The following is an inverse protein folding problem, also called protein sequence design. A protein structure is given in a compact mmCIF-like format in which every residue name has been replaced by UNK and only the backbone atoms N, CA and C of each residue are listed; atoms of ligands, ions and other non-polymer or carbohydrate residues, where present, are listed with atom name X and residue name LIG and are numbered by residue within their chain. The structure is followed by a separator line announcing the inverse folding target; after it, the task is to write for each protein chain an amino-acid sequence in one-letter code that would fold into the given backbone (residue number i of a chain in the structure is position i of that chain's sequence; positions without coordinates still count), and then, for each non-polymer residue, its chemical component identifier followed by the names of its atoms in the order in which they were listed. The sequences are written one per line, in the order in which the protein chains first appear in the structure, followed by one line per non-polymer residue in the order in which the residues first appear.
data_IF_214969682571
#
_entry.id   IF_214969682571
#
_cell.length_a   1.000
_cell.length_b   1.000
_cell.length_c   1.000
_cell.angle_alpha   90.00
_cell.angle_beta   90.00
_cell.angle_gamma   90.00
#
_symmetry.space_group_name_H-M   'P 1'
#
loop_
_entity.id
_entity.type
_entity.pdbx_description
1 polymer ?
#
# COMPACT_ATOMS: atom_id res chain seq x y z
N UNK A 1 38.11 29.38 -16.06
CA UNK A 1 37.83 27.86 -15.08
C UNK A 1 36.05 27.53 -15.27
N UNK A 2 35.59 26.60 -16.46
CA UNK A 2 33.91 26.36 -16.04
C UNK A 2 33.79 25.32 -15.17
N UNK A 3 33.57 25.80 -14.15
CA UNK A 3 31.80 25.29 -13.37
C UNK A 3 32.07 23.79 -13.20
N UNK A 4 32.30 23.58 -11.51
CA UNK A 4 31.83 22.18 -11.00
C UNK A 4 30.41 22.23 -10.87
N UNK A 5 29.41 22.98 -11.36
CA UNK A 5 28.27 22.72 -11.54
C UNK A 5 28.07 21.70 -13.26
N UNK A 6 28.89 22.10 -14.17
CA UNK A 6 28.61 21.08 -15.58
C UNK A 6 29.20 19.69 -15.13
N UNK A 7 30.13 19.12 -13.98
CA UNK A 7 30.14 18.30 -13.56
C UNK A 7 29.09 17.25 -12.69
N UNK A 8 28.75 18.03 -11.61
CA UNK A 8 27.24 17.89 -11.10
C UNK A 8 26.48 17.54 -12.10
N UNK A 9 25.73 18.18 -12.95
CA UNK A 9 24.79 17.86 -14.18
C UNK A 9 25.42 16.31 -14.93
N UNK A 10 26.44 16.19 -14.82
CA UNK A 10 26.84 15.37 -15.63
C UNK A 10 26.97 13.81 -14.58
N UNK A 11 27.46 14.21 -13.63
CA UNK A 11 27.10 12.97 -12.74
C UNK A 11 25.52 12.58 -12.28
N UNK A 12 24.46 13.58 -12.36
CA UNK A 12 23.55 13.05 -12.22
C UNK A 12 22.73 12.81 -13.39
N UNK A 13 22.79 13.12 -14.86
CA UNK A 13 23.06 12.30 -15.95
C UNK A 13 23.57 11.09 -16.08
N UNK A 14 24.48 10.59 -15.34
CA UNK A 14 25.43 9.52 -16.01
C UNK A 14 24.88 8.25 -14.84
N UNK A 15 24.05 9.18 -13.53
CA UNK A 15 23.55 7.93 -12.34
C UNK A 15 22.06 7.79 -12.80
N UNK A 16 21.10 8.67 -13.86
CA UNK A 16 20.00 8.60 -14.60
C UNK A 16 20.50 7.78 -15.37
N UNK A 17 21.49 7.46 -16.37
CA UNK A 17 21.29 6.28 -17.48
C UNK A 17 21.88 4.83 -16.85
N UNK A 18 22.92 5.01 -15.80
CA UNK A 18 23.32 4.13 -14.92
C UNK A 18 21.78 3.13 -14.16
N UNK A 19 21.05 4.00 -13.63
CA UNK A 19 19.89 3.73 -13.30
C UNK A 19 19.06 3.01 -14.29
N UNK A 20 19.14 3.55 -15.46
CA UNK A 20 18.07 3.05 -16.74
C UNK A 20 18.91 1.60 -17.25
N UNK A 21 20.06 1.44 -16.76
CA UNK A 21 20.65 0.33 -17.18
C UNK A 21 20.55 -0.56 -15.69
N UNK A 22 20.43 0.08 -14.80
CA UNK A 22 20.20 -1.51 -13.44
C UNK A 22 18.83 -1.07 -13.36
N UNK A 23 17.94 -1.37 -14.70
CA UNK A 23 16.04 -1.15 -14.09
C UNK A 23 16.18 -2.03 -14.56
N UNK A 24 15.31 -2.90 -13.09
CA UNK A 24 14.33 -4.01 -13.09
C UNK A 24 13.33 -4.39 -14.29
N UNK A 25 12.84 -3.16 -14.58
CA UNK A 25 12.00 -2.72 -15.78
C UNK A 25 12.38 -3.17 -17.28
N UNK A 26 13.85 -3.94 -17.15
CA UNK A 26 14.41 -4.09 -18.71
C UNK A 26 14.47 -5.62 -18.13
N UNK A 27 14.79 -6.31 -17.29
CA UNK A 27 14.43 -7.85 -16.75
C UNK A 27 12.47 -7.98 -17.24
N UNK A 28 11.69 -7.40 -16.88
CA UNK A 28 10.30 -7.06 -16.50
C UNK A 28 9.75 -6.96 -17.59
N UNK A 29 10.03 -6.30 -18.58
CA UNK A 29 10.27 -5.67 -20.00
C UNK A 29 10.69 -7.24 -20.72
N UNK A 30 11.54 -7.64 -20.28
CA UNK A 30 12.03 -8.62 -21.29
C UNK A 30 11.05 -10.21 -20.74
N UNK A 31 10.58 -10.37 -19.78
CA UNK A 31 9.85 -11.51 -19.22
C UNK A 31 8.35 -11.50 -19.22
N UNK A 32 8.05 -9.76 -19.79
CA UNK A 32 6.72 -9.48 -20.18
C UNK A 32 6.43 -9.29 -21.89
N UNK A 33 7.70 -9.29 -22.35
CA UNK A 33 7.98 -9.47 -23.47
C UNK A 33 7.33 -11.20 -24.00
N UNK A 34 8.47 -11.53 -23.21
CA UNK A 34 8.54 -13.37 -22.99
C UNK A 34 7.21 -13.71 -22.79
N UNK A 35 6.29 -13.33 -22.21
CA UNK A 35 5.18 -13.68 -21.81
C UNK A 35 4.17 -13.70 -23.06
N UNK A 36 4.71 -12.29 -23.76
CA UNK A 36 3.63 -11.75 -24.85
C UNK A 36 4.09 -12.69 -26.52
N UNK A 37 4.94 -13.66 -26.04
CA UNK A 37 5.26 -14.28 -27.43
C UNK A 37 3.96 -15.79 -27.20
N UNK A 38 2.68 -16.33 -27.78
CA UNK A 38 2.16 -16.97 -27.69
C UNK A 38 2.59 -18.42 -27.75
N UNK A 39 3.04 -19.20 -26.59
CA UNK A 39 3.51 -20.15 -26.52
C UNK A 39 2.23 -21.30 -25.83
N UNK A 40 2.18 -22.33 -26.75
CA UNK A 40 1.13 -23.18 -26.19
C UNK A 40 1.45 -23.15 -24.62
N UNK A 41 0.44 -23.46 -23.77
CA UNK A 41 0.19 -23.52 -22.36
C UNK A 41 1.13 -25.11 -22.17
N UNK A 42 1.32 -26.19 -22.35
CA UNK A 42 2.00 -27.40 -22.41
C UNK A 42 3.38 -26.64 -22.31
N UNK A 43 4.20 -25.95 -23.63
CA UNK A 43 5.10 -25.51 -23.74
C UNK A 43 6.05 -24.69 -22.89
N UNK A 44 5.06 -23.86 -22.22
CA UNK A 44 5.45 -22.88 -20.90
C UNK A 44 5.49 -23.28 -20.21
N UNK A 45 4.18 -24.26 -19.40
CA UNK A 45 4.80 -24.79 -18.46
C UNK A 45 5.84 -25.81 -18.12
N UNK A 46 6.45 -26.58 -19.49
CA UNK A 46 7.33 -27.43 -19.26
C UNK A 46 8.59 -26.56 -19.40
N UNK A 47 8.97 -25.48 -20.05
CA UNK A 47 9.93 -24.63 -20.00
C UNK A 47 10.23 -23.76 -18.42
N UNK A 48 9.00 -23.59 -17.74
CA UNK A 48 9.19 -23.03 -16.60
C UNK A 48 9.48 -24.27 -15.32
N UNK A 49 9.00 -25.21 -15.22
CA UNK A 49 9.27 -26.47 -14.77
C UNK A 49 10.91 -26.78 -14.75
N UNK A 50 11.41 -26.98 -15.63
CA UNK A 50 13.01 -26.99 -15.90
C UNK A 50 13.77 -26.30 -15.52
N UNK A 51 13.59 -24.61 -15.74
CA UNK A 51 14.60 -23.85 -15.81
C UNK A 51 14.25 -22.70 -14.65
N UNK A 52 13.25 -22.73 -13.96
CA UNK A 52 12.36 -21.79 -13.21
C UNK A 52 12.23 -22.25 -11.72
N UNK A 53 12.16 -23.32 -11.76
CA UNK A 53 11.71 -23.79 -10.00
C UNK A 53 12.93 -24.58 -9.22
N UNK A 54 13.10 -24.52 -8.01
CA UNK A 54 13.94 -25.17 -7.37
C UNK A 54 13.22 -26.68 -7.56
N UNK A 55 14.60 -27.80 -7.83
CA UNK A 55 13.75 -28.93 -7.59
C UNK A 55 13.65 -29.81 -6.52
N UNK A 56 13.78 -29.32 -5.31
CA UNK A 56 13.51 -29.54 -4.01
C UNK A 56 12.32 -28.99 -3.80
N UNK A 57 11.70 -29.89 -2.46
CA UNK A 57 10.61 -29.31 -1.79
C UNK A 57 11.73 -28.66 -0.35
N UNK A 58 11.14 -27.40 -0.04
CA UNK A 58 11.41 -26.57 1.16
C UNK A 58 10.37 -26.64 1.73
N UNK A 59 10.83 -26.67 2.89
CA UNK A 59 9.97 -26.24 4.46
C UNK A 59 9.55 -24.80 4.71
N UNK A 60 8.16 -23.95 4.28
CA UNK A 60 8.21 -22.67 4.36
C UNK A 60 7.14 -22.23 5.47
N UNK A 61 7.66 -21.67 6.35
CA UNK A 61 6.59 -21.15 7.47
C UNK A 61 5.10 -20.40 7.01
N UNK A 62 3.84 -21.29 7.36
CA UNK A 62 2.49 -20.82 6.84
C UNK A 62 2.40 -19.41 6.91
N UNK A 63 2.83 -18.63 8.14
CA UNK A 63 2.80 -17.13 8.26
C UNK A 63 3.71 -16.15 7.43
N UNK A 64 4.18 -16.94 6.33
CA UNK A 64 5.18 -16.46 5.52
C UNK A 64 4.24 -16.37 4.38
N UNK A 65 3.50 -17.22 3.78
CA UNK A 65 2.19 -17.53 2.84
C UNK A 65 1.79 -16.27 2.46
N UNK A 66 1.59 -15.66 1.49
CA UNK A 66 0.50 -14.61 1.08
C UNK A 66 -0.19 -15.17 -0.62
N UNK A 67 -1.62 -14.45 -0.48
CA UNK A 67 -2.09 -15.26 -1.98
C UNK A 67 -1.73 -14.50 -3.09
N UNK A 68 -2.04 -15.29 -3.56
CA UNK A 68 -1.57 -15.10 -5.19
C UNK A 68 -2.36 -15.69 -6.64
N UNK A 69 -1.64 -16.20 -7.49
CA UNK A 69 -2.40 -16.47 -8.59
C UNK A 69 -3.18 -17.44 -8.39
N UNK A 70 -4.33 -17.02 -9.20
CA UNK A 70 -5.49 -17.64 -8.99
C UNK A 70 -6.14 -17.97 -10.04
N UNK A 71 -7.09 -18.98 -10.44
CA UNK A 71 -8.05 -19.07 -11.83
C UNK A 71 -7.05 -19.15 -13.15
N UNK A 72 -5.65 -19.34 -13.49
CA UNK A 72 -4.90 -19.39 -14.08
C UNK A 72 -3.94 -17.74 -14.54
N UNK A 73 -4.30 -17.02 -13.76
CA UNK A 73 -3.73 -15.93 -13.46
C UNK A 73 -2.72 -15.64 -12.83
N UNK A 74 -1.52 -14.69 -13.16
CA UNK A 74 -0.77 -14.38 -12.22
C UNK A 74 -1.29 -13.42 -10.97
N UNK A 75 -0.72 -13.25 -9.65
CA UNK A 75 -1.53 -12.89 -8.66
C UNK A 75 -1.81 -11.50 -8.79
N UNK A 76 -0.63 -10.95 -10.00
CA UNK A 76 -1.04 -9.30 -10.37
C UNK A 76 -2.56 -8.93 -11.15
N UNK A 77 -2.26 -10.15 -12.13
CA UNK A 77 -3.28 -10.27 -13.32
C UNK A 77 -4.83 -10.33 -12.19
N UNK A 78 -4.62 -11.63 -11.55
CA UNK A 78 -6.21 -11.39 -10.56
C UNK A 78 -6.09 -10.61 -9.84
N UNK A 79 -5.50 -9.99 -9.14
CA UNK A 79 -5.45 -8.74 -8.45
C UNK A 79 -6.38 -7.52 -9.06
N UNK A 80 -6.15 -7.06 -10.07
CA UNK A 80 -6.71 -6.17 -11.35
C UNK A 80 -7.85 -6.44 -11.94
N UNK A 81 -7.65 -7.87 -11.90
CA UNK A 81 -9.38 -8.32 -12.75
C UNK A 81 -10.44 -8.32 -11.20
N UNK A 82 -10.31 -8.76 -10.01
CA UNK A 82 -11.28 -8.43 -8.78
C UNK A 82 -10.83 -7.23 -8.43
N UNK A 83 -10.53 -5.98 -8.57
CA UNK A 83 -10.31 -4.95 -8.11
C UNK A 83 -9.89 -4.87 -6.26
N UNK A 84 -8.86 -5.66 -6.16
CA UNK A 84 -8.54 -5.66 -4.87
C UNK A 84 -6.55 -6.04 -4.65
N UNK A 85 -6.49 -4.85 -4.42
CA UNK A 85 -4.92 -4.39 -4.22
C UNK A 85 -4.01 -5.02 -3.27
N UNK A 86 -4.63 -5.40 -2.13
CA UNK A 86 -3.96 -6.10 -1.09
C UNK A 86 -4.36 -7.89 -1.38
N UNK A 87 -5.11 -8.23 -2.72
CA UNK A 87 -4.75 -9.86 -2.79
C UNK A 87 -3.31 -10.26 -2.26
N UNK A 88 -2.56 -9.87 -2.99
CA UNK A 88 -1.53 -10.44 -2.91
C UNK A 88 -0.10 -10.49 -1.73
N UNK A 89 -1.08 -9.59 -0.53
CA UNK A 89 -0.40 -9.01 0.57
C UNK A 89 -1.33 -9.56 1.80
N UNK A 90 -2.10 -10.02 1.65
CA UNK A 90 -3.17 -11.25 1.95
C UNK A 90 -2.47 -12.90 2.79
N UNK A 91 -2.38 -12.76 4.14
CA UNK A 91 -1.78 -13.78 4.91
C UNK A 91 -2.63 -15.10 4.54
N UNK A 92 -2.26 -16.31 3.99
CA UNK A 92 -2.96 -17.09 3.59
C UNK A 92 -4.21 -17.32 4.97
N UNK A 93 -3.53 -17.43 6.09
CA UNK A 93 -4.18 -17.58 7.57
C UNK A 93 -6.15 -16.84 7.55
N UNK A 94 -5.36 -15.74 6.49
CA UNK A 94 -6.68 -14.71 6.64
C UNK A 94 -7.27 -14.77 5.10
N UNK A 95 -7.08 -15.64 4.27
CA UNK A 95 -7.58 -15.99 3.33
C UNK A 95 -9.31 -16.55 2.82
N UNK A 96 -9.69 -16.58 1.90
CA UNK A 96 -11.19 -17.20 1.50
C UNK A 96 -11.38 -18.75 2.03
N UNK A 97 -10.28 -18.95 1.85
CA UNK A 97 -9.85 -20.68 1.67
C UNK A 97 -9.74 -21.15 3.03
N UNK A 98 -9.30 -20.61 4.01
CA UNK A 98 -9.33 -20.90 5.54
C UNK A 98 -10.74 -20.17 5.97
N UNK A 99 -11.22 -19.37 5.57
CA UNK A 99 -12.36 -18.70 6.06
C UNK A 99 -13.29 -20.24 5.93
N UNK A 100 -13.84 -20.81 4.54
CA UNK A 100 -14.63 -21.55 4.41
C UNK A 100 -14.74 -22.87 5.26
N UNK A 101 -12.90 -23.38 5.64
CA UNK A 101 -12.95 -24.13 6.47
C UNK A 101 -13.41 -23.99 7.84
N UNK A 102 -13.13 -22.92 8.49
CA UNK A 102 -13.55 -22.08 9.92
C UNK A 102 -15.27 -21.85 10.15
N UNK A 103 -15.79 -21.66 8.49
CA UNK A 103 -17.42 -21.72 8.35
C UNK A 103 -17.53 -23.20 8.71
N UNK A 104 -17.12 -24.36 7.90
CA UNK A 104 -17.93 -25.77 8.30
C UNK A 104 -17.49 -26.10 9.66
N UNK A 105 -16.41 -25.87 10.17
CA UNK A 105 -16.23 -26.23 11.65
C UNK A 105 -16.97 -25.50 13.01
N UNK A 106 -17.27 -24.30 12.29
CA UNK A 106 -18.41 -23.58 13.48
C UNK A 106 -19.87 -24.10 12.84
N UNK A 107 -20.10 -24.69 11.73
CA UNK A 107 -20.99 -25.70 11.39
C UNK A 107 -21.35 -27.10 11.73
N UNK A 108 -20.54 -27.53 12.66
CA UNK A 108 -20.15 -29.20 12.57
C UNK A 108 -19.92 -29.85 11.51
N UNK A 109 -19.41 -29.52 10.41
CA UNK A 109 -18.62 -29.63 9.10
C UNK A 109 -19.50 -29.98 7.95
N UNK A 110 -20.87 -29.15 8.03
CA UNK A 110 -21.62 -28.98 6.82
C UNK A 110 -22.64 -28.24 6.95
N UNK A 111 -22.04 -26.41 6.30
CA UNK A 111 -22.61 -25.21 6.54
C UNK A 111 -23.45 -25.13 5.41
N UNK A 112 -24.73 -24.67 6.07
CA UNK A 112 -25.56 -24.56 4.65
C UNK A 112 -25.11 -23.83 2.93
N UNK A 113 -25.89 -23.84 2.21
CA UNK A 113 -25.59 -23.33 1.01
C UNK A 113 -25.50 -22.08 0.80
N UNK A 114 -26.31 -21.12 1.48
CA UNK A 114 -26.37 -20.25 1.49
C UNK A 114 -24.96 -19.30 2.42
N UNK A 115 -25.07 -20.18 3.47
CA UNK A 115 -23.77 -19.51 4.20
C UNK A 115 -22.31 -19.91 3.34
N UNK A 116 -22.02 -20.77 2.42
CA UNK A 116 -21.11 -21.13 1.64
C UNK A 116 -21.24 -19.78 0.83
N UNK A 117 -22.02 -19.68 0.41
CA UNK A 117 -22.33 -18.49 -1.39
C UNK A 117 -22.03 -17.12 -0.45
N UNK A 118 -22.38 -16.96 0.69
CA UNK A 118 -22.51 -15.46 1.72
C UNK A 118 -21.13 -15.85 2.25
N UNK A 119 -20.19 -16.30 2.30
CA UNK A 119 -19.07 -16.57 2.91
C UNK A 119 -18.13 -15.84 2.05
N UNK A 120 -16.73 -15.55 2.18
CA UNK A 120 -15.95 -14.71 1.74
C UNK A 120 -15.44 -15.72 0.47
N UNK A 121 -15.06 -17.49 0.45
CA UNK A 121 -14.99 -17.91 -0.31
C UNK A 121 -15.84 -17.78 -1.25
N UNK A 122 -16.83 -17.92 -1.30
CA UNK A 122 -18.21 -17.88 -2.33
C UNK A 122 -18.15 -16.32 -3.02
N UNK A 123 -18.24 -15.61 -2.60
CA UNK A 123 -17.75 -14.11 -2.97
C UNK A 123 -16.37 -14.08 -3.54
N UNK A 124 -15.03 -14.76 -3.56
CA UNK A 124 -14.39 -14.64 -4.29
C UNK A 124 -14.75 -15.80 -5.51
N UNK A 125 -14.76 -17.06 -5.38
CA UNK A 125 -15.49 -17.34 -6.50
C UNK A 125 -16.43 -16.37 -7.59
N UNK A 126 -17.63 -15.90 -7.14
CA UNK A 126 -17.96 -15.07 -7.73
C UNK A 126 -17.50 -13.99 -8.55
N UNK A 127 -15.93 -13.28 -7.93
CA UNK A 127 -15.25 -12.32 -8.50
C UNK A 127 -14.68 -13.37 -9.39
N UNK A 128 -13.97 -14.34 -9.35
CA UNK A 128 -13.38 -15.05 -10.11
C UNK A 128 -14.25 -15.50 -11.86
N UNK A 129 -15.22 -15.81 -11.31
CA UNK A 129 -16.19 -16.17 -12.37
C UNK A 129 -16.31 -14.76 -13.28
N UNK A 130 -16.80 -13.66 -12.64
CA UNK A 130 -17.15 -12.21 -13.28
C UNK A 130 -16.09 -12.08 -14.52
N UNK A 131 -15.17 -11.98 -13.83
CA UNK A 131 -13.61 -11.50 -14.84
C UNK A 131 -12.59 -12.43 -15.33
N UNK A 132 -13.06 -13.94 -14.92
CA UNK A 132 -12.17 -15.22 -15.71
C UNK A 132 -13.03 -16.13 -16.54
N UNK A 133 -14.32 -15.95 -16.35
CA UNK A 133 -15.36 -16.74 -16.76
C UNK A 133 -15.82 -18.37 -16.15
N UNK A 134 -14.87 -18.65 -14.80
CA UNK A 134 -14.79 -19.65 -14.50
C UNK A 134 -14.21 -19.29 -12.58
N UNK A 135 -14.71 -20.54 -11.76
CA UNK A 135 -13.55 -20.85 -10.91
C UNK A 135 -13.49 -22.36 -10.26
N UNK A 136 -12.03 -22.87 -10.52
CA UNK A 136 -11.86 -24.37 -10.32
C UNK A 136 -12.77 -25.28 -11.40
N UNK A 137 -13.35 -24.88 -12.12
CA UNK A 137 -14.42 -25.54 -13.44
C UNK A 137 -15.53 -25.06 -12.98
N UNK A 138 -15.96 -24.29 -12.05
CA UNK A 138 -17.53 -23.94 -11.42
C UNK A 138 -17.45 -22.34 -12.47
N UNK A 139 -19.24 -22.53 -12.55
CA UNK A 139 -19.62 -21.16 -14.21
C UNK A 139 -20.61 -20.55 -13.50
N UNK A 140 -21.31 -21.02 -12.12
CA UNK A 140 -22.15 -20.54 -11.54
C UNK A 140 -22.19 -20.95 -9.89
N UNK A 141 -23.35 -20.65 -8.89
CA UNK A 141 -23.23 -20.73 -7.87
C UNK A 141 -22.94 -22.27 -7.65
N UNK A 142 -23.98 -23.18 -8.48
CA UNK A 142 -24.08 -24.20 -8.03
C UNK A 142 -22.72 -25.27 -8.20
N UNK A 143 -22.28 -24.69 -9.40
CA UNK A 143 -20.60 -25.34 -9.69
C UNK A 143 -19.45 -25.05 -8.33
N UNK A 144 -19.57 -23.44 -7.35
CA UNK A 144 -19.37 -23.19 -6.45
C UNK A 144 -19.59 -24.11 -4.98
N UNK A 145 -21.09 -24.06 -5.24
CA UNK A 145 -21.22 -25.13 -3.99
C UNK A 145 -20.70 -26.79 -4.39
N UNK A 146 -20.59 -27.31 -5.37
CA UNK A 146 -19.52 -28.25 -5.63
C UNK A 146 -18.60 -28.47 -5.52
N UNK A 147 -17.87 -27.13 -6.06
CA UNK A 147 -16.16 -27.44 -5.28
C UNK A 147 -16.11 -26.98 -3.76
N UNK A 148 -17.21 -26.18 -3.31
CA UNK A 148 -16.63 -25.74 -1.84
C UNK A 148 -16.64 -27.48 -1.09
N UNK A 149 -18.31 -27.94 -1.14
CA UNK A 149 -18.29 -29.14 -0.99
C UNK A 149 -17.18 -30.38 -0.77
N UNK A 150 -16.63 -30.60 -2.28
CA UNK A 150 -15.52 -31.22 -2.66
C UNK A 150 -14.33 -30.84 -1.94
N UNK A 151 -14.08 -29.72 -1.57
CA UNK A 151 -13.03 -29.18 -0.91
C UNK A 151 -13.03 -29.58 0.59
N UNK A 152 -14.15 -29.04 1.48
CA UNK A 152 -14.56 -30.06 2.67
C UNK A 152 -14.70 -31.36 2.55
N UNK A 153 -14.98 -32.03 1.95
CA UNK A 153 -14.82 -33.48 2.08
C UNK A 153 -13.51 -33.83 2.07
N UNK A 154 -12.72 -33.70 1.77
CA UNK A 154 -11.13 -33.51 0.76
C UNK A 154 -10.21 -33.21 2.15
N UNK A 155 -10.98 -32.14 2.53
CA UNK A 155 -10.04 -31.41 4.17
C UNK A 155 -10.49 -32.29 5.60
N UNK A 156 -11.95 -32.91 5.29
CA UNK A 156 -12.21 -34.01 6.33
C UNK A 156 -11.47 -34.86 6.36
N UNK A 157 -10.40 -35.35 5.57
CA UNK A 157 -9.53 -36.76 5.12
C UNK A 157 -10.68 -37.65 4.17
N UNK A 158 -11.82 -37.36 3.52
CA UNK A 158 -12.24 -38.12 2.58
C UNK A 158 -11.26 -38.20 1.27
N UNK A 159 -11.03 -40.03 1.06
CA UNK A 159 -10.06 -40.40 -0.01
C UNK A 159 -10.54 -40.40 -1.38
N UNK A 160 -12.26 -40.41 -1.18
CA UNK A 160 -12.86 -40.33 -2.49
C UNK A 160 -12.26 -39.95 -3.92
N UNK A 161 -11.30 -40.46 -4.89
CA UNK A 161 -11.00 -39.91 -5.61
C UNK A 161 -11.93 -39.07 -6.68
N UNK A 162 -12.03 -37.65 -6.82
CA UNK A 162 -12.49 -36.97 -7.71
C UNK A 162 -11.97 -36.69 -8.93
N UNK A 163 -12.43 -36.54 -9.81
CA UNK A 163 -12.22 -36.31 -11.26
C UNK A 163 -11.48 -34.86 -10.91
N UNK A 164 -10.15 -34.47 -11.79
CA UNK A 164 -9.43 -33.62 -11.55
C UNK A 164 -10.63 -32.79 -12.60
N UNK A 165 -10.70 -31.38 -11.85
CA UNK A 165 -11.33 -30.47 -12.91
C UNK A 165 -10.61 -29.31 -13.21
N UNK A 166 -10.40 -28.64 -14.19
CA UNK A 166 -9.94 -27.90 -15.32
C UNK A 166 -9.95 -26.98 -14.53
N UNK A 167 -7.90 -26.29 -14.13
CA UNK A 167 -7.69 -25.45 -13.59
C UNK A 167 -7.46 -25.44 -12.40
N UNK A 168 -7.38 -27.22 -12.10
CA UNK A 168 -7.37 -27.32 -10.45
C UNK A 168 -6.28 -28.22 -10.52
N UNK A 169 -5.21 -28.23 -9.75
CA UNK A 169 -4.11 -29.15 -9.40
C UNK A 169 -4.61 -30.89 -8.93
N UNK A 170 -3.86 -31.58 -9.34
CA UNK A 170 -3.74 -33.01 -8.80
C UNK A 170 -3.43 -33.10 -7.60
N UNK A 171 -3.79 -34.00 -6.53
CA UNK A 171 -3.60 -33.95 -5.41
C UNK A 171 -2.18 -34.27 -4.71
N UNK A 172 -1.44 -35.09 -5.90
CA UNK A 172 -0.15 -35.49 -6.33
C UNK A 172 1.15 -34.37 -6.48
N UNK A 173 -0.15 -32.98 -7.38
CA UNK A 173 0.83 -31.96 -7.44
C UNK A 173 1.56 -31.17 -6.51
N UNK A 174 2.58 -30.67 -6.52
CA UNK A 174 3.42 -30.00 -5.29
C UNK A 174 2.50 -28.64 -5.31
N UNK A 175 2.87 -28.23 -3.90
CA UNK A 175 2.41 -26.86 -3.81
C UNK A 175 3.42 -25.93 -4.65
N UNK A 176 2.93 -24.69 -5.22
CA UNK A 176 4.45 -23.78 -5.64
C UNK A 176 4.02 -22.47 -5.30
N UNK A 177 5.08 -22.17 -4.60
CA UNK A 177 5.07 -20.78 -4.28
C UNK A 177 6.37 -19.92 -5.31
N UNK A 178 6.36 -18.14 -4.68
CA UNK A 178 7.12 -17.71 -5.84
C UNK A 178 7.91 -16.71 -4.34
N UNK A 179 9.47 -16.05 -4.35
CA UNK A 179 9.57 -15.48 -2.97
C UNK A 179 9.13 -13.97 -3.79
N UNK A 180 8.96 -13.28 -2.64
CA UNK A 180 8.10 -11.90 -3.26
C UNK A 180 9.45 -10.98 -2.73
N UNK A 181 10.01 -10.64 -3.55
CA UNK A 181 10.69 -9.21 -3.67
C UNK A 181 11.11 -8.13 -2.50
N UNK A 182 12.43 -8.37 -2.16
CA UNK A 182 12.49 -7.57 -0.97
C UNK A 182 11.62 -8.04 0.16
N UNK A 183 11.08 -9.35 0.66
CA UNK A 183 10.85 -9.33 1.84
C UNK A 183 11.33 -11.22 1.95
N UNK A 184 11.12 -11.74 3.06
CA UNK A 184 11.29 -12.52 3.58
C UNK A 184 9.79 -13.69 3.20
N UNK A 185 8.71 -13.13 2.49
CA UNK A 185 7.46 -13.76 2.19
C UNK A 185 7.57 -14.53 1.26
N UNK A 186 6.33 -15.47 0.75
CA UNK A 186 6.16 -15.84 -0.47
C UNK A 186 4.95 -15.75 -1.48
N UNK A 187 4.52 -15.47 -2.26
CA UNK A 187 3.28 -14.93 -2.88
C UNK A 187 3.06 -16.88 -3.23
N UNK A 188 2.02 -17.30 -3.11
CA UNK A 188 0.98 -18.98 -3.82
C UNK A 188 0.66 -19.12 -4.91
N UNK A 189 1.31 -19.54 -5.76
CA UNK A 189 0.85 -20.35 -7.45
C UNK A 189 0.29 -21.16 -7.60
N UNK A 190 0.57 -22.11 -6.45
CA UNK A 190 -0.63 -23.20 -6.60
C UNK A 190 -0.55 -23.89 -5.31
N UNK A 191 -2.26 -24.30 -4.78
CA UNK A 191 -1.98 -25.12 -3.71
C UNK A 191 -2.86 -24.46 -2.52
N UNK A 192 -3.55 -23.31 -3.39
CA UNK A 192 -4.18 -22.29 -1.67
C UNK A 192 -5.31 -23.85 -0.99
N UNK A 193 -6.06 -24.52 -1.57
CA UNK A 193 -6.71 -25.25 -0.69
C UNK A 193 -6.09 -26.10 0.13
N UNK A 194 -4.75 -26.70 -0.17
CA UNK A 194 -3.99 -27.60 0.29
C UNK A 194 -3.20 -26.67 1.86
N UNK A 195 -2.72 -25.44 1.17
CA UNK A 195 -2.21 -24.34 2.24
C UNK A 195 -3.30 -24.41 3.50
N UNK A 196 -4.12 -23.81 2.94
CA UNK A 196 -5.46 -23.68 3.65
C UNK A 196 -6.17 -24.53 4.63
N UNK A 197 -6.07 -25.75 4.28
CA UNK A 197 -5.94 -26.61 5.13
C UNK A 197 -4.55 -27.01 6.29
N UNK A 198 -3.80 -27.00 5.85
CA UNK A 198 -2.30 -27.09 6.60
C UNK A 198 -2.28 -26.10 7.81
N UNK A 199 -3.18 -24.94 7.81
CA UNK A 199 -3.44 -23.65 8.49
C UNK A 199 -4.59 -23.95 9.48
N UNK A 200 -5.27 -24.58 9.06
CA UNK A 200 -6.62 -25.37 9.93
C UNK A 200 -6.16 -26.00 10.74
N UNK A 201 -5.26 -26.81 10.34
CA UNK A 201 -5.07 -28.53 11.37
C UNK A 201 -3.71 -27.80 12.28
N UNK A 202 -3.44 -26.18 12.16
CA UNK A 202 -2.30 -26.00 13.20
C UNK A 202 -0.53 -26.45 12.79
N UNK A 203 -0.79 -26.63 11.43
CA UNK A 203 0.60 -26.91 10.51
C UNK A 203 1.38 -25.67 11.06
N UNK A 204 2.97 -25.70 11.07
CA UNK A 204 3.74 -24.50 11.53
C UNK A 204 4.64 -24.27 9.98
N UNK A 205 4.48 -24.99 9.01
CA UNK A 205 5.15 -25.07 7.81
C UNK A 205 4.26 -25.84 7.03
N UNK A 206 4.87 -25.65 5.69
CA UNK A 206 4.36 -26.23 4.53
C UNK A 206 5.60 -26.67 3.70
N UNK A 207 5.51 -27.92 2.87
CA UNK A 207 6.51 -28.70 1.59
C UNK A 207 5.79 -28.07 0.76
N UNK A 208 6.71 -27.28 -0.46
CA UNK A 208 6.77 -25.98 -0.84
C UNK A 208 7.85 -26.17 -2.09
N UNK A 209 7.80 -26.19 -3.80
CA UNK A 209 8.32 -25.71 -4.55
C UNK A 209 8.22 -24.62 -4.60
N UNK A 210 9.63 -24.03 -4.39
CA UNK A 210 9.96 -22.25 -4.86
C UNK A 210 10.45 -21.97 -6.08
N UNK A 211 9.60 -21.26 -6.48
CA UNK A 211 10.45 -20.60 -8.21
C UNK A 211 11.89 -19.99 -7.59
N UNK A 212 12.56 -19.77 -8.68
CA UNK A 212 13.96 -19.20 -8.22
C UNK A 212 13.81 -17.55 -8.88
N UNK A 213 12.63 -17.07 -9.43
CA UNK A 213 12.74 -16.02 -9.80
C UNK A 213 11.87 -15.09 -9.24
N UNK A 214 12.26 -13.92 -8.29
CA UNK A 214 11.04 -13.57 -7.16
C UNK A 214 10.06 -12.62 -8.03
N UNK A 215 8.92 -12.67 -7.60
CA UNK A 215 7.76 -11.69 -7.80
C UNK A 215 7.32 -10.36 -7.22
N UNK A 216 7.13 -9.36 -7.92
CA UNK A 216 6.53 -8.49 -7.19
C UNK A 216 5.25 -8.40 -6.43
N UNK A 217 4.83 -7.69 -5.17
CA UNK A 217 3.21 -7.46 -5.21
C UNK A 217 2.58 -6.62 -6.06
N UNK A 218 0.90 -6.62 -6.06
CA UNK A 218 0.30 -5.23 -6.96
C UNK A 218 0.72 -3.97 -5.78
N UNK A 219 0.64 -4.18 -4.71
CA UNK A 219 0.78 -2.69 -3.73
C UNK A 219 2.14 -2.77 -3.81
N UNK A 220 3.35 -2.97 -4.38
CA UNK A 220 4.77 -3.18 -4.07
C UNK A 220 5.23 -1.73 -5.51
N UNK A 221 4.12 -2.59 -6.60
CA UNK A 221 4.27 -2.12 -7.91
C UNK A 221 3.06 -1.02 -7.95
N UNK A 222 2.47 -0.52 -7.16
CA UNK A 222 1.71 0.69 -7.17
C UNK A 222 2.31 1.96 -6.17
N UNK A 223 2.86 1.28 -5.11
CA UNK A 223 3.93 2.56 -4.10
C UNK A 223 5.06 2.66 -5.82
N UNK A 224 6.03 2.05 -6.09
CA UNK A 224 6.77 2.53 -6.97
C UNK A 224 6.19 3.61 -7.94
N UNK A 225 5.20 3.34 -8.87
CA UNK A 225 4.30 3.98 -9.28
C UNK A 225 4.22 5.48 -8.91
N UNK A 226 4.22 5.47 -7.90
CA UNK A 226 3.51 6.82 -7.12
C UNK A 226 4.72 8.32 -7.26
N UNK A 227 4.41 9.00 -7.56
CA UNK A 227 5.05 10.41 -8.33
C UNK A 227 5.99 10.33 -7.09
N UNK A 228 5.83 10.54 -5.89
CA UNK A 228 6.66 10.96 -4.84
C UNK A 228 7.87 10.34 -4.45
N UNK A 229 7.55 8.91 -4.67
CA UNK A 229 8.79 7.54 -4.48
C UNK A 229 10.01 7.81 -5.75
N UNK A 230 9.72 8.96 -6.81
CA UNK A 230 10.89 8.29 -8.23
C UNK A 230 11.47 6.44 -8.67
N UNK A 231 10.06 5.92 -8.08
CA UNK A 231 10.61 4.79 -8.17
C UNK A 231 11.27 3.93 -6.83
N UNK A 232 11.83 4.88 -5.93
CA UNK A 232 12.33 4.15 -4.66
C UNK A 232 11.41 3.59 -3.90
N UNK A 233 12.42 2.51 -3.25
CA UNK A 233 11.88 1.62 -2.22
C UNK A 233 11.58 2.41 -0.59
N UNK A 234 10.64 2.78 -0.59
CA UNK A 234 10.44 3.43 0.57
C UNK A 234 8.77 3.54 1.31
N UNK A 235 8.39 3.58 2.24
CA UNK A 235 6.67 4.42 2.65
C UNK A 235 7.42 5.66 3.41
N UNK A 236 6.54 6.81 2.33
CA UNK A 236 6.19 8.02 3.24
C UNK A 236 5.38 7.79 4.82
N UNK A 237 4.36 7.14 4.78
CA UNK A 237 3.63 6.67 5.86
C UNK A 237 3.39 5.71 5.85
N UNK A 238 3.17 5.01 6.98
CA UNK A 238 2.97 3.80 7.45
C UNK A 238 2.15 3.07 6.93
N UNK A 239 2.39 1.99 6.21
CA UNK A 239 1.15 0.94 5.71
C UNK A 239 1.93 -0.85 6.00
N UNK A 240 0.52 -1.16 6.70
CA UNK A 240 0.89 -2.30 7.89
C UNK A 240 0.24 -3.14 6.67
N UNK A 241 1.35 -3.37 5.75
CA UNK A 241 1.42 -5.16 4.88
C UNK A 241 2.31 -6.22 5.18
N UNK A 242 2.45 -7.28 5.12
CA UNK A 242 3.92 -8.07 5.62
C UNK A 242 4.79 -8.12 4.76
N UNK A 243 4.51 -7.96 3.59
CA UNK A 243 5.79 -8.19 2.26
C UNK A 243 6.54 -6.43 3.05
N UNK A 244 6.35 -5.23 3.45
CA UNK A 244 6.99 -4.77 3.18
C UNK A 244 7.59 -4.13 4.47
N UNK A 245 7.03 -5.09 5.81
CA UNK A 245 7.56 -4.83 7.11
C UNK A 245 9.16 -5.03 7.41
N UNK A 246 9.78 -5.32 6.33
CA UNK A 246 11.69 -6.06 6.91
C UNK A 246 12.21 -5.55 5.78
N UNK A 247 11.59 -5.16 4.33
CA UNK A 247 12.13 -4.42 3.19
C UNK A 247 12.07 -2.73 2.77
N UNK A 248 11.26 -2.27 3.28
CA UNK A 248 10.80 -1.07 2.85
C UNK A 248 10.81 0.00 4.32
N UNK A 249 12.19 0.52 4.00
CA UNK A 249 12.04 1.35 5.11
C UNK A 249 10.42 2.94 5.43
N UNK A 250 10.41 3.45 6.58
CA UNK A 250 9.17 4.15 6.64
C UNK A 250 9.85 5.49 6.81
N UNK A 251 9.36 6.42 5.77
CA UNK A 251 10.11 7.88 5.89
C UNK A 251 9.67 8.56 6.97
N UNK A 252 8.52 8.77 7.61
CA UNK A 252 7.14 9.26 8.29
C UNK A 252 6.90 8.39 9.21
N UNK A 253 7.19 8.11 10.79
CA UNK A 253 6.55 8.02 11.37
C UNK A 253 5.01 7.94 11.78
N UNK A 254 4.94 9.16 11.46
CA UNK A 254 3.50 9.88 11.51
C UNK A 254 2.83 9.74 13.10
N UNK A 255 3.29 8.97 13.62
CA UNK A 255 2.37 8.32 15.20
C UNK A 255 2.81 9.82 16.28
N UNK A 256 3.99 9.84 16.07
CA UNK A 256 4.12 10.91 17.29
C UNK A 256 3.47 12.55 17.00
N UNK A 257 3.81 13.10 15.39
CA UNK A 257 2.73 13.95 14.96
C UNK A 257 0.98 14.16 15.27
N UNK A 258 0.91 12.69 15.13
CA UNK A 258 -0.53 12.48 15.31
C UNK A 258 -1.13 12.37 17.38
N UNK A 259 -0.07 11.74 18.00
CA UNK A 259 -0.39 12.28 19.37
C UNK A 259 -0.11 13.99 20.07
N UNK A 260 0.60 14.48 18.91
CA UNK A 260 0.79 15.70 19.30
C UNK A 260 -1.13 16.56 18.74
N UNK A 261 -1.01 16.29 18.07
CA UNK A 261 -2.22 17.07 17.31
C UNK A 261 -3.56 16.73 17.86
N UNK A 262 -3.88 15.50 18.12
CA UNK A 262 -4.66 15.00 19.51
C UNK A 262 -4.52 15.02 21.33
N UNK A 263 -3.62 15.52 21.43
CA UNK A 263 -3.38 16.14 22.95
C UNK A 263 -3.93 17.44 22.97
N UNK A 264 -3.49 18.10 21.54
CA UNK A 264 -3.70 19.97 21.32
C UNK A 264 -5.14 19.64 20.66
N UNK A 265 -5.89 19.52 19.60
CA UNK A 265 -7.00 19.51 19.38
C UNK A 265 -8.33 18.59 20.15
N UNK A 266 -7.66 18.02 21.01
CA UNK A 266 -8.70 16.85 21.20
C UNK A 266 -9.74 15.87 20.45
N UNK A 267 -10.55 15.13 20.90
CA UNK A 267 -11.42 14.59 20.23
C UNK A 267 -12.54 15.19 18.89
N UNK A 268 -12.90 14.94 17.64
CA UNK A 268 -13.22 15.69 16.46
C UNK A 268 -14.74 15.31 16.55
N UNK A 269 -15.97 14.70 17.31
CA UNK A 269 -16.84 14.54 16.85
C UNK A 269 -17.38 16.27 16.08
N UNK A 270 -18.46 15.30 15.35
CA UNK A 270 -19.24 17.21 14.38
C UNK A 270 -18.01 17.99 14.21
N UNK A 271 -16.98 17.92 13.77
CA UNK A 271 -15.91 18.51 13.72
C UNK A 271 -15.06 18.30 12.09
N UNK A 272 -14.67 18.85 11.17
CA UNK A 272 -14.25 18.80 9.76
C UNK A 272 -13.15 18.64 10.15
N UNK A 273 -12.24 17.93 9.09
CA UNK A 273 -10.81 17.84 9.30
C UNK A 273 -10.03 17.51 7.58
N UNK A 274 -9.18 18.59 7.51
CA UNK A 274 -8.75 18.49 6.14
C UNK A 274 -7.06 17.82 6.16
N UNK A 275 -6.48 17.38 5.49
CA UNK A 275 -4.93 16.94 5.39
C UNK A 275 -5.39 17.78 4.00
N UNK A 276 -4.15 18.90 3.84
CA UNK A 276 -3.28 18.97 2.70
C UNK A 276 -1.79 18.23 2.55
N UNK A 277 -2.12 18.03 1.13
CA UNK A 277 -1.05 16.71 0.53
C UNK A 277 -0.49 15.42 1.43
N UNK A 278 -1.98 15.32 1.27
CA UNK A 278 -2.31 13.96 2.39
C UNK A 278 -1.63 12.37 1.71
N UNK A 279 -0.44 12.48 0.96
CA UNK A 279 -0.31 11.65 0.48
C UNK A 279 -1.13 10.35 0.16
N UNK A 280 -0.92 9.59 1.08
CA UNK A 280 -1.47 7.86 1.24
C UNK A 280 -2.80 7.94 2.01
N UNK A 281 -2.65 9.47 2.59
CA UNK A 281 -4.22 9.29 3.40
C UNK A 281 -4.04 8.70 4.98
N UNK A 282 -3.32 8.70 5.18
CA UNK A 282 -2.62 7.97 6.66
C UNK A 282 -3.39 9.07 7.72
N UNK A 283 -3.46 10.40 7.50
CA UNK A 283 -3.82 11.23 9.14
C UNK A 283 -5.68 11.19 8.67
N UNK A 284 -5.94 11.09 7.67
CA UNK A 284 -7.44 11.20 7.22
C UNK A 284 -8.02 9.69 7.57
N UNK A 285 -7.32 9.19 7.62
CA UNK A 285 -7.62 7.87 8.18
C UNK A 285 -7.86 8.34 9.90
N UNK A 286 -6.64 8.15 10.21
CA UNK A 286 -6.65 8.43 11.99
C UNK A 286 -7.39 9.53 12.38
N UNK A 287 -7.52 10.08 12.02
CA UNK A 287 -8.18 11.77 12.41
C UNK A 287 -10.03 11.42 12.47
N UNK A 288 -10.51 10.45 10.91
CA UNK A 288 -11.51 9.70 10.91
C UNK A 288 -12.06 8.86 12.33
N UNK A 289 -10.73 8.33 12.28
CA UNK A 289 -10.81 7.29 13.93
C UNK A 289 -11.26 8.28 14.72
N UNK A 290 -10.59 9.17 15.50
CA UNK A 290 -10.79 10.17 16.43
C UNK A 290 -12.48 11.28 16.25
N UNK A 291 -12.99 10.93 15.13
CA UNK A 291 -14.50 11.22 14.93
C UNK A 291 -14.59 12.49 14.10
N UNK A 292 -13.71 13.01 13.50
CA UNK A 292 -13.79 13.95 12.61
C UNK A 292 -14.44 13.64 10.98
N UNK A 293 -15.00 14.65 10.32
CA UNK A 293 -15.23 14.28 9.23
C UNK A 293 -13.85 14.87 8.60
N UNK A 294 -13.15 13.92 8.31
CA UNK A 294 -11.93 13.95 7.58
C UNK A 294 -11.81 13.81 6.17
N UNK A 295 -11.26 14.59 5.34
CA UNK A 295 -10.71 14.76 4.24
C UNK A 295 -9.56 14.90 3.56
N UNK A 296 -9.18 14.92 2.83
CA UNK A 296 -7.61 14.94 2.02
C UNK A 296 -7.78 15.53 0.34
N UNK A 297 -6.28 16.18 0.82
CA UNK A 297 -6.11 16.52 -1.13
C UNK A 297 -4.73 16.06 -1.59
N UNK A 298 -4.78 15.59 -2.46
CA UNK A 298 -3.32 15.24 -2.70
C UNK A 298 -2.97 14.95 -4.92
N UNK A 299 -2.23 15.47 -5.02
CA UNK A 299 -1.88 15.10 -6.32
C UNK A 299 -1.64 14.41 -7.08
N UNK A 300 -1.20 13.20 -6.39
CA UNK A 300 -1.35 12.36 -6.76
C UNK A 300 -2.32 11.71 -6.90
N UNK A 301 -3.14 10.69 -8.12
CA UNK A 301 -4.15 10.21 -8.57
C UNK A 301 -3.93 8.60 -8.30
N UNK A 302 -2.87 8.12 -7.80
CA UNK A 302 -2.62 6.77 -7.63
C UNK A 302 -2.73 6.89 -5.82
N UNK A 303 -2.62 8.19 -4.66
CA UNK A 303 -3.20 8.03 -3.70
C UNK A 303 -4.54 7.29 -3.00
N UNK A 304 -5.62 8.04 -3.77
CA UNK A 304 -7.25 7.61 -3.87
C UNK A 304 -6.98 5.87 -3.49
N UNK A 305 -6.58 5.20 -4.79
CA UNK A 305 -7.23 3.51 -4.47
C UNK A 305 -5.83 3.11 -3.39
N UNK A 306 -4.81 3.87 -3.26
CA UNK A 306 -4.38 3.47 -1.89
C UNK A 306 -4.41 3.44 -0.73
N UNK A 307 -5.19 4.80 0.03
CA UNK A 307 -5.54 4.66 0.62
C UNK A 307 -7.35 4.37 1.44
N UNK A 308 -7.76 3.85 0.02
CA UNK A 308 -8.54 2.68 -0.06
C UNK A 308 -8.58 1.82 0.37
N UNK A 309 -7.57 0.77 -0.15
CA UNK A 309 -7.25 -0.54 0.27
C UNK A 309 -6.47 -0.95 1.74
N UNK A 310 -6.06 0.52 2.08
CA UNK A 310 -4.84 -0.31 2.96
C UNK A 310 -5.32 0.85 4.21
N UNK A 311 -6.35 2.24 4.23
CA UNK A 311 -6.72 2.36 5.46
C UNK A 311 -8.56 2.60 5.40
N UNK A 312 -8.82 1.58 4.50
CA UNK A 312 -10.21 1.80 4.46
C UNK A 312 -10.89 3.28 4.19
N UNK A 313 -10.63 3.78 3.66
CA UNK A 313 -11.10 5.70 3.36
C UNK A 313 -12.18 5.13 2.24
N UNK A 314 -13.46 5.90 2.99
CA UNK A 314 -14.82 5.68 1.99
C UNK A 314 -14.28 6.30 0.26
N UNK A 315 -15.30 6.74 -1.04
CA UNK A 315 -15.23 7.14 -1.52
C UNK A 315 -15.75 8.70 -1.56
N UNK A 316 -14.47 9.50 -2.22
CA UNK A 316 -14.45 11.20 -2.13
C UNK A 316 -13.84 11.74 -0.72
N UNK A 317 -13.48 10.99 0.01
CA UNK A 317 -12.00 11.11 1.56
C UNK A 317 -11.11 11.78 0.63
N UNK A 318 -10.51 11.61 -0.36
CA UNK A 318 -9.63 12.58 -0.56
C UNK A 318 -9.79 13.20 -2.42
N UNK A 319 -9.43 13.95 -2.21
CA UNK A 319 -10.01 15.02 -3.56
C UNK A 319 -8.44 15.03 -4.57
N UNK A 320 -8.68 14.39 -5.44
CA UNK A 320 -7.15 14.37 -6.21
C UNK A 320 -7.22 16.18 -7.01
N UNK A 321 -6.06 16.74 -6.92
CA UNK A 321 -5.30 17.90 -7.18
C UNK A 321 -4.86 18.34 -6.86
N UNK A 322 -4.03 19.75 -7.70
CA UNK A 322 -3.23 20.58 -7.05
C UNK A 322 -3.75 21.37 -5.63
N UNK A 323 -2.85 20.94 -4.62
CA UNK A 323 -3.50 22.01 -2.91
C UNK A 323 -3.85 23.20 -3.57
N UNK A 324 -3.20 24.28 -4.10
CA UNK A 324 -3.32 25.49 -4.80
C UNK A 324 -4.75 26.10 -5.12
N UNK A 325 -4.72 25.08 -6.22
CA UNK A 325 -6.19 25.02 -7.34
C UNK A 325 -7.26 24.34 -6.17
N UNK A 326 -7.41 23.37 -5.35
CA UNK A 326 -8.41 23.21 -4.40
C UNK A 326 -8.63 24.17 -3.53
N UNK A 327 -7.60 24.48 -2.56
CA UNK A 327 -7.85 25.51 -1.74
C UNK A 327 -8.02 27.22 -2.46
N UNK A 328 -8.01 26.85 -3.38
CA UNK A 328 -8.25 28.65 -4.10
C UNK A 328 -10.07 28.03 -4.42
N UNK A 329 -10.34 27.13 -4.90
CA UNK A 329 -11.96 27.20 -5.49
C UNK A 329 -13.04 26.50 -4.44
N UNK A 330 -12.15 26.68 -3.14
CA UNK A 330 -13.07 26.20 -2.27
C UNK A 330 -14.24 27.20 -1.14
N UNK A 331 -15.14 27.06 -0.79
CA UNK A 331 -16.02 27.56 -0.13
C UNK A 331 -15.97 27.37 1.42
N UNK A 332 -15.43 26.23 1.46
CA UNK A 332 -15.65 25.24 2.40
C UNK A 332 -14.14 25.38 4.02
N UNK A 333 -14.49 26.03 4.77
CA UNK A 333 -13.71 25.86 6.03
C UNK A 333 -14.00 24.88 6.88
N UNK A 334 -12.95 24.32 7.46
CA UNK A 334 -12.67 22.83 8.07
C UNK A 334 -12.22 23.69 9.57
N UNK A 335 -12.61 22.84 10.99
CA UNK A 335 -12.40 23.31 12.04
C UNK A 335 -10.25 22.90 12.49
N UNK A 336 -10.47 22.03 12.04
CA UNK A 336 -9.00 21.76 11.76
C UNK A 336 -8.01 21.48 10.75
N UNK A 337 -7.28 21.81 10.29
CA UNK A 337 -6.42 21.72 9.14
C UNK A 337 -5.22 20.86 9.22
N UNK A 338 -4.84 20.05 8.41
CA UNK A 338 -2.98 20.01 8.42
C UNK A 338 -2.48 20.44 7.08
N UNK A 339 -1.45 20.75 7.15
CA UNK A 339 -0.26 21.05 5.74
C UNK A 339 1.04 20.46 6.17
N UNK A 340 1.29 19.33 6.15
CA UNK A 340 2.64 18.87 6.66
C UNK A 340 3.44 18.69 5.37
N UNK A 341 4.56 19.22 5.29
CA UNK A 341 6.18 18.93 4.37
C UNK A 341 5.32 19.53 3.03
N UNK A 342 4.94 20.58 3.03
CA UNK A 342 4.80 21.03 1.84
C UNK A 342 5.05 22.27 1.90
N UNK A 343 5.32 23.02 2.43
CA UNK A 343 5.35 24.52 2.30
C UNK A 343 6.89 25.13 2.19
N UNK A 344 7.59 24.10 2.45
CA UNK A 344 9.60 24.20 1.81
C UNK A 344 9.24 24.16 0.18
N UNK A 345 8.24 23.45 -0.33
CA UNK A 345 8.64 23.53 -1.95
C UNK A 345 8.27 24.76 -2.47
N UNK A 346 7.51 25.96 -1.43
CA UNK A 346 6.74 27.13 -2.43
C UNK A 346 8.31 28.00 -1.67
N UNK A 347 8.81 28.29 -0.37
CA UNK A 347 9.68 28.73 -0.03
C UNK A 347 11.61 28.38 -0.84
N UNK A 348 11.33 27.21 -1.38
CA UNK A 348 12.37 26.64 -2.64
C UNK A 348 12.13 27.03 -3.85
N UNK A 349 10.64 28.37 -4.62
CA UNK A 349 10.57 28.32 -5.17
C UNK A 349 10.15 27.23 -6.55
N UNK A 350 9.75 25.85 -6.37
CA UNK A 350 9.35 24.67 -6.74
C UNK A 350 7.45 24.50 -6.68
N UNK A 351 7.08 25.51 -6.16
CA UNK A 351 5.66 25.76 -6.87
C UNK A 351 5.07 26.75 -7.54
N UNK A 352 3.83 26.21 -7.65
CA UNK A 352 3.17 27.50 -8.25
C UNK A 352 2.70 29.06 -8.59
N UNK A 353 3.16 29.19 -7.27
CA UNK A 353 2.81 30.83 -5.93
C UNK A 353 3.75 30.30 -5.14
N UNK A 354 3.95 31.43 -4.72
CA UNK A 354 4.52 32.38 -3.34
C UNK A 354 4.30 31.24 -2.03
N UNK A 355 5.28 31.24 -0.72
CA UNK A 355 4.92 30.71 0.20
C UNK A 355 3.89 31.54 1.11
N UNK A 356 4.03 33.15 0.97
CA UNK A 356 2.53 33.92 1.68
C UNK A 356 1.50 33.70 1.12
N UNK A 357 1.45 32.91 -0.10
CA UNK A 357 -0.32 32.93 -0.81
C UNK A 357 -0.69 31.55 -0.20
N UNK A 358 0.37 30.15 -0.06
CA UNK A 358 0.17 29.09 0.59
C UNK A 358 -0.85 29.08 1.67
N UNK A 359 0.10 29.84 2.92
CA UNK A 359 -0.26 30.20 3.84
C UNK A 359 -1.81 30.95 4.10
N UNK A 360 -1.80 32.13 3.45
CA UNK A 360 -3.07 32.75 3.22
C UNK A 360 -4.80 31.51 2.63
N UNK A 361 -3.96 30.70 1.71
CA UNK A 361 -5.03 29.91 1.85
C UNK A 361 -5.59 28.67 2.59
N UNK A 362 -4.47 28.62 3.64
CA UNK A 362 -4.53 27.78 4.35
C UNK A 362 -5.19 28.02 5.87
N UNK A 363 -4.80 29.39 6.32
CA UNK A 363 -5.71 30.35 6.58
C UNK A 363 -7.24 30.31 6.45
N UNK A 364 -7.30 31.09 5.13
CA UNK A 364 -8.38 31.15 4.20
C UNK A 364 -9.36 29.72 4.76
N UNK A 365 -9.31 28.69 4.28
CA UNK A 365 -9.60 27.03 5.17
C UNK A 365 -9.56 26.71 6.33
N UNK A 366 -9.06 27.42 7.50
CA UNK A 366 -8.75 26.95 8.51
C UNK A 366 -9.68 27.65 9.36
N UNK A 367 -10.52 26.96 10.04
CA UNK A 367 -11.41 27.52 11.18
C UNK A 367 -11.03 27.63 12.79
N UNK A 368 -10.43 27.05 13.33
CA UNK A 368 -9.74 27.07 14.74
C UNK A 368 -8.57 26.26 14.38
N UNK A 369 -7.80 25.57 13.99
CA UNK A 369 -6.36 25.18 14.26
C UNK A 369 -5.74 24.88 13.10
N UNK A 370 -4.92 25.13 12.60
CA UNK A 370 -3.98 24.64 11.40
C UNK A 370 -2.50 23.99 11.87
N UNK A 371 -2.28 22.87 11.59
CA UNK A 371 -1.32 21.61 12.22
C UNK A 371 -0.38 22.26 10.88
N UNK A 372 1.27 22.68 11.23
CA UNK A 372 2.08 22.53 10.38
C UNK A 372 3.17 21.93 10.15
N UNK A 373 3.53 21.70 9.42
CA UNK A 373 5.29 20.87 9.35
C UNK A 373 5.81 21.17 8.48
N UNK A 374 6.97 21.61 7.81
CA UNK A 374 7.90 21.85 6.76
C UNK A 374 9.66 21.76 7.13
N UNK A 375 9.98 21.50 5.67
CA UNK A 375 11.54 21.13 5.63
C UNK A 375 12.11 22.26 6.09
N UNK A 376 12.89 22.17 6.80
CA UNK A 376 13.85 22.68 8.28
C UNK A 376 15.56 22.93 8.05
N UNK A 377 16.23 23.82 8.24
CA UNK A 377 17.75 24.18 7.67
C UNK A 377 18.72 23.24 8.36
N UNK A 378 17.95 22.71 9.61
CA UNK A 378 18.94 21.54 10.48
C UNK A 378 18.92 20.28 9.32
N UNK A 379 18.06 19.83 8.52
CA UNK A 379 17.89 18.67 7.66
C UNK A 379 19.20 18.74 6.99
N UNK A 380 20.07 18.12 7.00
CA UNK A 380 21.19 17.80 5.94
C UNK A 380 20.92 18.25 4.56
N UNK A 381 20.46 17.76 3.86
CA UNK A 381 19.28 17.89 2.53
C UNK A 381 19.02 19.56 2.22
N UNK A 382 18.42 19.86 3.09
CA UNK A 382 18.37 21.19 2.83
C UNK A 382 19.39 22.40 4.03
N UNK A 383 19.75 21.96 4.63
CA UNK A 383 20.91 22.62 5.40
C UNK A 383 21.23 24.14 4.42
N UNK A 384 22.02 23.91 3.24
CA UNK A 384 22.65 25.19 2.53
C UNK A 384 20.79 26.29 1.43
N UNK A 385 19.92 24.76 1.19
CA UNK A 385 19.02 25.82 0.41
C UNK A 385 17.69 26.71 1.52
N UNK A 386 17.81 26.68 2.78
CA UNK A 386 16.75 27.07 3.52
C UNK A 386 17.53 27.54 4.69
N UNK A 387 19.19 27.82 4.27
CA UNK A 387 19.38 28.46 5.81
C UNK A 387 19.09 29.53 6.29
N UNK A 388 18.97 29.59 7.64
CA UNK A 388 18.01 30.45 8.12
C UNK A 388 16.85 30.11 8.96
N UNK A 389 16.17 29.10 7.98
CA UNK A 389 14.80 28.69 7.67
C UNK A 389 14.36 27.20 9.04
N UNK A 390 14.99 27.82 10.09
CA UNK A 390 14.15 27.14 11.21
C UNK A 390 13.17 27.65 12.40
N UNK A 391 13.10 26.95 13.65
CA UNK A 391 11.75 27.06 13.98
C UNK A 391 10.96 28.64 14.38
N UNK A 392 12.18 29.29 14.81
CA UNK A 392 12.02 30.72 15.26
C UNK A 392 11.18 31.57 14.17
N UNK A 393 11.74 31.43 13.14
CA UNK A 393 11.58 31.91 11.54
C UNK A 393 10.60 31.69 11.05
N UNK A 394 9.87 30.43 11.42
CA UNK A 394 9.12 29.83 10.25
C UNK A 394 7.43 30.05 11.51
N UNK A 395 7.80 29.87 12.96
CA UNK A 395 6.77 30.96 13.77
C UNK A 395 6.23 32.41 13.31
N UNK A 396 7.63 32.89 13.08
CA UNK A 396 7.30 34.52 12.55
C UNK A 396 6.91 34.86 11.27
N UNK A 397 6.92 33.88 10.42
CA UNK A 397 6.68 33.85 9.10
C UNK A 397 4.94 33.53 9.00
N UNK A 398 4.73 32.58 9.54
CA UNK A 398 3.00 32.52 9.99
C UNK A 398 2.32 33.40 10.79
N UNK A 399 2.75 34.19 12.26
CA UNK A 399 2.29 35.17 12.49
C UNK A 399 2.26 36.29 11.67
N UNK A 400 3.32 36.81 10.44
CA UNK A 400 3.16 38.02 10.10
C UNK A 400 2.31 37.98 8.51
N UNK A 401 1.65 36.45 8.20
CA UNK A 401 1.58 36.11 6.88
C UNK A 401 0.01 35.70 7.33
N UNK A 402 -0.69 35.39 8.58
CA UNK A 402 -1.88 34.67 8.82
C UNK A 402 -2.57 35.46 10.01
N UNK A 403 -3.89 35.21 10.13
CA UNK A 403 -4.87 35.68 11.23
C UNK A 403 -5.38 34.87 12.31
N UNK A 404 -3.99 34.20 12.53
CA UNK A 404 -4.12 33.05 13.59
C UNK A 404 -3.16 34.24 14.71
N UNK A 405 -4.15 33.96 15.94
CA UNK A 405 -4.07 34.66 17.49
C UNK A 405 -2.69 34.25 18.26
N UNK A 406 -2.55 32.78 17.86
CA UNK A 406 -1.37 32.43 18.55
C UNK A 406 -0.73 31.37 17.62
N UNK A 407 0.55 31.05 17.91
CA UNK A 407 1.41 29.95 16.98
C UNK A 407 2.04 29.73 18.22
N UNK A 408 1.99 28.31 18.19
CA UNK A 408 2.02 27.51 19.49
C UNK A 408 3.28 25.84 18.49
N UNK A 409 4.79 26.21 19.28
CA UNK A 409 5.48 25.05 18.68
C UNK A 409 5.48 23.62 19.55
N UNK A 410 5.20 22.27 18.88
CA UNK A 410 4.36 21.22 19.41
C UNK A 410 5.85 20.51 19.79
N UNK A 411 7.34 20.76 19.26
CA UNK A 411 8.17 20.31 18.92
C UNK A 411 8.38 19.52 17.87
N UNK A 412 9.56 18.45 17.71
CA UNK A 412 10.28 18.33 16.68
C UNK A 412 9.69 16.44 16.41
N UNK A 413 9.50 16.00 15.25
CA UNK A 413 9.06 14.47 14.84
C UNK A 413 10.63 13.87 15.15
N UNK A 414 10.14 12.63 15.25
CA UNK A 414 10.54 11.36 15.80
C UNK A 414 11.18 10.77 14.62
N UNK A 415 11.65 11.21 13.30
CA UNK A 415 11.50 10.87 12.24
C UNK A 415 13.53 10.71 11.70
N UNK A 416 14.15 11.28 12.43
CA UNK A 416 15.87 11.43 12.47
C UNK A 416 16.74 10.04 12.89
N UNK A 417 16.15 8.61 12.46
CA UNK A 417 16.48 7.84 13.06
C UNK A 417 16.90 7.45 11.76
N UNK A 418 17.87 6.10 11.54
CA UNK A 418 18.50 5.86 10.45
C UNK A 418 17.21 5.13 9.57
N UNK A 419 17.30 4.90 8.23
CA UNK A 419 18.45 5.51 7.60
C UNK A 419 18.57 7.29 7.12
N UNK A 420 17.50 8.00 7.66
CA UNK A 420 17.44 9.39 7.65
C UNK A 420 18.12 10.02 8.72
N UNK A 421 19.00 9.41 9.55
CA UNK A 421 19.32 10.43 10.67
C UNK A 421 20.31 11.36 10.18
N UNK A 422 20.11 12.93 10.52
CA UNK A 422 20.18 14.12 10.08
C UNK A 422 19.39 14.46 8.98
N UNK A 423 18.31 13.87 8.87
CA UNK A 423 17.21 14.62 7.64
C UNK A 423 16.17 14.04 8.36
N UNK A 424 15.55 14.88 9.35
CA UNK A 424 14.05 14.92 10.35
C UNK A 424 14.20 16.01 10.88
N UNK A 425 13.70 15.67 12.20
CA UNK A 425 13.41 16.85 13.51
C UNK A 425 12.56 17.95 13.14
N UNK A 426 11.53 17.60 12.14
CA UNK A 426 10.75 19.04 12.07
C UNK A 426 9.92 19.46 13.05
N UNK A 427 9.73 20.61 13.51
CA UNK A 427 8.92 21.03 14.52
C UNK A 427 7.40 21.31 13.85
N UNK A 428 6.67 20.59 14.48
CA UNK A 428 5.10 20.99 14.47
C UNK A 428 4.92 21.94 15.09
N UNK A 429 4.11 23.14 14.15
CA UNK A 429 3.41 24.27 14.59
C UNK A 429 2.40 23.83 14.69
N UNK A 430 0.84 24.19 16.03
CA UNK A 430 -0.11 24.69 15.92
C UNK A 430 -0.27 26.10 15.97
N UNK A 431 -1.00 26.52 14.85
CA UNK A 431 -1.55 27.95 14.27
C UNK A 431 -3.30 27.94 15.20
N UNK A 432 -3.39 28.95 15.83
CA UNK A 432 -4.80 29.08 16.39
C UNK A 432 -5.43 30.43 16.25
N UNK A 433 -6.76 29.97 15.88
CA UNK A 433 -7.92 31.27 15.70
C UNK A 433 -8.80 30.83 17.66
N UNK A 434 -8.30 31.95 18.29
CA UNK A 434 -9.33 31.94 19.27
C UNK A 434 -10.45 32.99 18.60
N UNK A 435 -11.68 32.07 19.03
CA UNK A 435 -13.32 32.03 19.08
C UNK A 435 -13.93 33.82 19.58
#
# INVERSE_FOLDING_TARGET
MPSLSRLRALRRRSRAVLRRLADPGAQERLVSAARAIPLPHRVRTGLSTAFLRQREMVEVPLDRLLLGAQNGMSGADFSGAVGDLLWCSTPIAEGPHVALLRLAEAAGGDPADEAILDSPYGALARRAIGSGGHYFGARDDAGILETARSYLLRHAGDATPQPARTFQSRPDDPVLVAPIRWSDHYQILDGHHRLASAVVRGEPTASVVVKKLPVTTPLQDHLRRMSWLDGTRELYQPISAPELAGGWPTVRACTDRLEKMRAFAGEGRGRGYLDVASCYGWFVSRMGELGFEAHGIERDPLAVPLGKAVYGLPDGAVRTGDAVDVLRDTDRTWDVVSCFSLLHHFILGRASVGPEQLVKLLDKVTGEVLFLDTGQDNEAWFHESLAGWNPATIAEFLRSNTSFTRIVDLGPDVDAVPPYAGNYARHLFACVREG
#
